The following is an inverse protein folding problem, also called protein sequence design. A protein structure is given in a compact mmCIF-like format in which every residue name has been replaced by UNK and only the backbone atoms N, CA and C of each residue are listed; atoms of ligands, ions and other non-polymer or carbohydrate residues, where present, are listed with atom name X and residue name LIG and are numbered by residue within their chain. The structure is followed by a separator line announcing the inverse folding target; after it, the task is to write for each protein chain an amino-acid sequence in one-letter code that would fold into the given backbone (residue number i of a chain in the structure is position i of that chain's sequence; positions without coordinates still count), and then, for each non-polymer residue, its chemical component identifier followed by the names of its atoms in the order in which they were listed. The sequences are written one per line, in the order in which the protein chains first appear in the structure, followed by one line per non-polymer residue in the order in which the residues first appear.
data_IF_805394101498
#
_entry.id   IF_805394101498
#
_cell.length_a   1.000
_cell.length_b   1.000
_cell.length_c   1.000
_cell.angle_alpha   90.00
_cell.angle_beta   90.00
_cell.angle_gamma   90.00
#
_symmetry.space_group_name_H-M   'P 1'
#
loop_
_entity.id
_entity.type
_entity.pdbx_description
1 polymer ?
#
# COMPACT_ATOMS: atom_id res chain seq x y z
N UNK A 1 -20.11 -7.68 -3.07
CA UNK A 1 -19.93 -7.00 -1.79
C UNK A 1 -20.53 -7.36 -0.74
N UNK A 2 -19.66 -7.57 0.41
CA UNK A 2 -20.49 -7.22 1.79
C UNK A 2 -20.21 -6.06 2.52
N UNK A 3 -21.29 -5.43 3.03
CA UNK A 3 -21.71 -4.45 3.61
C UNK A 3 -21.22 -4.64 5.22
N UNK A 4 -20.51 -3.62 5.66
CA UNK A 4 -20.57 -3.68 7.51
C UNK A 4 -21.14 -2.31 7.73
N UNK A 5 -21.97 -2.11 8.23
CA UNK A 5 -22.92 -0.72 9.08
C UNK A 5 -22.11 -0.55 10.39
N UNK A 6 -21.24 0.33 10.55
CA UNK A 6 -20.39 0.97 11.59
C UNK A 6 -21.68 1.00 12.47
N UNK A 7 -22.65 2.00 12.71
CA UNK A 7 -23.67 2.20 13.22
C UNK A 7 -24.44 0.55 14.14
N UNK A 8 -24.69 -1.02 13.00
CA UNK A 8 -25.55 -1.32 13.35
C UNK A 8 -24.67 -2.82 13.64
N UNK A 9 -23.45 -2.86 12.79
CA UNK A 9 -22.72 -3.87 13.05
C UNK A 9 -21.82 -3.95 14.33
N UNK A 10 -22.45 -3.20 15.56
CA UNK A 10 -21.42 -3.10 16.83
C UNK A 10 -20.13 -4.38 17.26
N UNK A 11 -20.84 -5.86 17.34
CA UNK A 11 -20.26 -6.34 17.51
C UNK A 11 -18.80 -7.23 16.88
N UNK A 12 -19.69 -6.60 15.38
CA UNK A 12 -18.46 -7.27 14.35
C UNK A 12 -17.45 -5.73 14.42
N UNK A 13 -17.26 -4.70 14.43
CA UNK A 13 -16.09 -3.73 14.58
C UNK A 13 -15.66 -3.95 15.70
N UNK A 14 -16.09 -4.14 17.14
CA UNK A 14 -15.54 -4.45 18.01
C UNK A 14 -14.52 -6.16 17.32
N UNK A 15 -14.95 -7.16 17.20
CA UNK A 15 -14.32 -8.03 16.57
C UNK A 15 -12.94 -7.19 15.85
N UNK A 16 -13.46 -6.66 15.04
CA UNK A 16 -12.35 -6.17 14.12
C UNK A 16 -11.05 -5.03 14.53
N UNK A 17 -11.41 -4.15 15.64
CA UNK A 17 -10.90 -3.64 16.48
C UNK A 17 -9.77 -4.31 17.30
N UNK A 18 -9.97 -6.22 17.70
CA UNK A 18 -9.22 -6.54 18.25
C UNK A 18 -8.26 -6.97 17.52
N UNK A 19 -9.00 -7.55 16.43
CA UNK A 19 -7.78 -8.30 15.33
C UNK A 19 -6.83 -7.17 14.32
N UNK A 20 -7.10 -5.91 14.44
CA UNK A 20 -6.57 -4.83 13.58
C UNK A 20 -6.22 -3.84 14.29
N UNK A 21 -5.81 -4.12 15.87
CA UNK A 21 -5.44 -2.78 16.76
C UNK A 21 -3.68 -2.81 16.50
N UNK A 22 -3.52 -1.30 16.73
CA UNK A 22 -2.22 -1.03 16.17
C UNK A 22 -1.22 -0.87 17.18
N UNK A 23 -1.89 -1.26 18.55
CA UNK A 23 -0.89 -0.75 19.81
C UNK A 23 0.10 -1.84 19.86
N UNK A 24 0.73 -2.62 19.56
CA UNK A 24 2.35 -3.74 19.36
C UNK A 24 2.75 -3.73 18.27
N UNK A 25 2.37 -2.74 17.45
CA UNK A 25 3.63 -2.76 15.99
C UNK A 25 3.95 -2.17 15.60
N UNK A 26 4.55 -1.28 16.56
CA UNK A 26 5.27 -0.09 16.67
C UNK A 26 5.43 0.29 15.43
N UNK A 27 4.67 1.03 14.95
CA UNK A 27 4.21 1.62 13.35
C UNK A 27 4.84 3.08 13.25
N UNK A 28 5.59 3.90 12.23
CA UNK A 28 6.07 4.92 12.73
C UNK A 28 4.36 5.74 12.98
N UNK A 29 4.10 7.18 13.13
CA UNK A 29 3.19 7.84 13.79
C UNK A 29 2.84 8.44 12.24
N UNK A 30 3.42 8.49 11.02
CA UNK A 30 2.95 8.58 9.97
C UNK A 30 1.78 8.22 9.53
N UNK A 31 2.50 6.68 9.30
CA UNK A 31 1.74 5.70 8.52
C UNK A 31 0.29 5.46 9.75
N UNK A 32 0.49 5.27 10.84
CA UNK A 32 -0.21 4.81 11.96
C UNK A 32 -1.35 5.99 12.11
N UNK A 33 -1.27 7.06 11.46
CA UNK A 33 -1.88 8.22 11.29
C UNK A 33 -2.84 8.31 9.67
N UNK A 34 -2.59 7.57 8.78
CA UNK A 34 -3.47 7.54 7.32
C UNK A 34 -4.07 5.80 7.62
N UNK A 35 -3.99 5.02 8.42
CA UNK A 35 -4.73 4.29 9.16
C UNK A 35 -6.18 4.40 10.61
N UNK A 36 -5.73 5.23 10.98
CA UNK A 36 -6.44 5.78 11.97
C UNK A 36 -7.82 6.29 11.85
N UNK A 37 -8.72 5.91 11.90
CA UNK A 37 -9.99 6.32 11.42
C UNK A 37 -11.10 7.18 12.64
N UNK A 38 -10.04 7.29 13.64
CA UNK A 38 -10.85 8.40 14.76
C UNK A 38 -11.37 9.71 14.03
N UNK A 39 -11.03 9.96 13.23
CA UNK A 39 -11.71 11.00 12.47
C UNK A 39 -12.72 11.18 11.74
N UNK A 40 -13.13 10.01 11.12
CA UNK A 40 -14.16 9.68 10.67
C UNK A 40 -15.06 8.86 11.56
N UNK A 41 -15.06 7.81 12.27
CA UNK A 41 -15.95 7.58 13.46
C UNK A 41 -15.15 7.13 14.54
N UNK A 42 -15.76 7.31 15.83
CA UNK A 42 -14.79 7.13 17.00
C UNK A 42 -14.54 5.68 17.20
N UNK A 43 -15.35 4.76 17.08
CA UNK A 43 -15.91 3.25 17.16
C UNK A 43 -13.71 2.50 16.14
N UNK A 44 -13.63 3.11 15.37
CA UNK A 44 -12.78 2.61 14.10
C UNK A 44 -11.04 3.40 14.97
N UNK A 45 -11.43 3.91 15.92
CA UNK A 45 -9.90 4.95 16.22
C UNK A 45 -9.22 3.46 16.61
N UNK A 46 -7.93 3.85 16.61
CA UNK A 46 -6.59 2.58 16.99
C UNK A 46 -6.70 1.49 15.76
N UNK A 47 -7.23 1.58 15.29
CA UNK A 47 -7.53 0.30 14.12
C UNK A 47 -6.28 1.04 12.87
N UNK A 48 -5.92 -0.57 12.43
CA UNK A 48 -4.87 -0.14 10.70
C UNK A 48 -5.89 -0.46 10.12
N UNK A 49 -7.05 0.76 9.67
CA UNK A 49 -7.90 0.64 8.63
C UNK A 49 -8.06 1.86 8.11
N UNK A 50 -7.61 1.81 6.56
CA UNK A 50 -7.08 2.91 5.50
C UNK A 50 -8.68 3.42 5.72
N UNK A 51 -8.69 4.97 5.90
CA UNK A 51 -9.70 5.90 5.88
C UNK A 51 -10.62 5.78 4.51
N UNK A 52 -9.63 5.17 2.93
CA UNK A 52 -10.01 5.14 1.91
C UNK A 52 -10.99 4.11 1.76
N UNK A 53 -11.41 3.12 2.51
CA UNK A 53 -11.90 1.66 2.40
C UNK A 53 -13.42 2.00 4.08
N UNK A 54 -13.79 3.36 4.20
CA UNK A 54 -14.50 3.86 5.37
C UNK A 54 -15.24 4.59 4.29
N UNK A 55 -16.74 4.33 3.19
CA UNK A 55 -17.74 5.15 3.03
C UNK A 55 -18.46 6.01 4.33
N UNK A 56 -18.29 7.50 3.58
CA UNK A 56 -18.99 8.24 4.13
C UNK A 56 -20.67 8.19 5.09
N UNK A 57 -21.26 7.52 4.23
CA UNK A 57 -22.23 7.13 4.97
C UNK A 57 -22.56 5.97 5.94
N UNK A 58 -21.19 5.54 6.59
CA UNK A 58 -20.82 4.79 8.09
C UNK A 58 -20.94 3.33 7.90
N UNK A 59 -20.64 2.94 6.62
CA UNK A 59 -20.13 1.41 6.25
C UNK A 59 -18.93 1.30 5.46
N UNK A 60 -18.45 0.09 5.78
CA UNK A 60 -17.26 -0.80 5.36
C UNK A 60 -17.76 -1.01 4.31
N UNK A 61 -17.01 -1.77 3.07
CA UNK A 61 -17.34 -3.04 1.99
C UNK A 61 -16.00 -3.55 1.69
N UNK A 62 -16.63 -4.93 1.95
CA UNK A 62 -15.39 -6.08 1.96
C UNK A 62 -15.89 -7.29 1.13
N UNK A 63 -15.04 -7.50 0.28
CA UNK A 63 -15.36 -8.35 -0.31
C UNK A 63 -15.14 -9.44 -0.02
N UNK A 64 -15.87 -10.54 -0.47
CA UNK A 64 -16.42 -12.07 0.49
C UNK A 64 -15.55 -12.71 0.77
N UNK A 65 -13.86 -12.79 0.24
CA UNK A 65 -13.02 -13.61 0.60
C UNK A 65 -11.94 -12.72 1.76
N UNK A 66 -12.30 -11.57 2.02
CA UNK A 66 -11.84 -10.91 3.19
C UNK A 66 -13.05 -10.75 4.44
N UNK A 67 -14.46 -11.05 4.11
CA UNK A 67 -15.64 -11.12 4.89
C UNK A 67 -15.54 -12.67 5.49
N UNK A 68 -14.74 -13.70 4.64
CA UNK A 68 -14.56 -14.84 5.23
C UNK A 68 -13.62 -15.26 6.13
N UNK A 69 -12.24 -13.98 5.91
CA UNK A 69 -11.43 -13.94 6.62
C UNK A 69 -11.47 -13.30 7.84
N UNK A 70 -12.39 -12.33 8.00
CA UNK A 70 -12.75 -11.20 9.33
C UNK A 70 -13.53 -12.23 10.09
N UNK A 71 -14.91 -12.87 9.28
CA UNK A 71 -15.54 -14.04 10.41
C UNK A 71 -14.44 -15.47 10.86
N UNK A 72 -13.50 -15.45 10.81
CA UNK A 72 -12.79 -16.47 11.11
C UNK A 72 -11.70 -15.56 12.09
N UNK A 73 -11.66 -14.67 12.38
CA UNK A 73 -10.75 -13.76 13.26
C UNK A 73 -9.34 -13.57 12.57
N UNK A 74 -9.40 -13.51 11.10
CA UNK A 74 -7.78 -13.27 10.21
C UNK A 74 -7.46 -12.52 9.35
N UNK A 75 -6.79 -11.98 9.47
CA UNK A 75 -6.30 -10.87 8.77
C UNK A 75 -6.96 -10.62 7.19
N UNK A 76 -7.85 -9.88 6.61
CA UNK A 76 -7.84 -9.84 5.18
C UNK A 76 -6.83 -9.71 4.41
N UNK A 77 -7.11 -10.87 3.30
CA UNK A 77 -6.20 -11.33 2.37
C UNK A 77 -5.66 -10.27 1.56
N UNK A 78 -7.22 -10.01 1.10
CA UNK A 78 -7.18 -8.64 0.09
C UNK A 78 -7.56 -7.20 0.41
N UNK A 79 -6.90 -6.78 1.38
CA UNK A 79 -6.93 -5.29 1.72
C UNK A 79 -7.12 -4.20 0.67
N UNK A 80 -6.54 -4.49 -0.89
CA UNK A 80 -6.75 -3.43 -1.36
C UNK A 80 -7.81 -3.31 -2.34
N UNK A 81 -8.31 -4.70 -2.51
CA UNK A 81 -9.73 -4.58 -3.06
C UNK A 81 -11.14 -3.84 -2.45
N UNK A 82 -10.52 -3.71 -1.06
CA UNK A 82 -11.44 -3.40 -0.26
C UNK A 82 -11.27 -1.81 -0.29
N UNK A 83 -10.29 -1.22 -0.72
CA UNK A 83 -9.89 0.22 -0.22
C UNK A 83 -9.07 0.78 0.83
N UNK A 84 -9.00 -0.59 1.43
CA UNK A 84 -7.90 -0.66 2.52
C UNK A 84 -6.32 -0.34 2.19
N UNK A 85 -5.88 0.60 1.45
CA UNK A 85 -4.68 0.94 0.92
C UNK A 85 -4.18 2.31 1.54
N UNK A 86 -3.22 2.61 1.49
CA UNK A 86 -2.37 3.98 1.80
C UNK A 86 -1.65 4.67 1.04
N UNK A 87 -1.58 6.03 0.85
CA UNK A 87 -0.64 6.80 -0.24
C UNK A 87 -1.94 6.83 -1.67
N UNK A 88 -1.56 8.20 -1.87
CA UNK A 88 -2.21 9.11 -3.11
C UNK A 88 -0.91 9.23 -3.90
N UNK A 89 -0.72 9.05 -5.35
CA UNK A 89 -0.31 9.29 -6.04
C UNK A 89 -0.66 11.16 -6.51
N UNK A 90 0.10 12.20 -6.23
CA UNK A 90 0.30 13.24 -5.91
C UNK A 90 -0.11 13.98 -7.50
N UNK A 91 -1.19 14.55 -7.44
CA UNK A 91 -2.31 15.18 -8.36
C UNK A 91 -1.06 15.60 -9.92
N UNK A 92 0.06 16.07 -9.60
CA UNK A 92 1.05 16.55 -10.69
C UNK A 92 1.34 14.97 -11.43
N UNK A 93 1.12 14.49 -10.91
CA UNK A 93 1.70 12.88 -11.38
C UNK A 93 0.65 12.15 -12.11
N UNK A 94 -0.31 12.39 -11.68
CA UNK A 94 -1.33 11.65 -12.69
C UNK A 94 -1.26 12.06 -14.17
N UNK A 95 -0.66 13.17 -14.52
CA UNK A 95 -0.68 13.18 -15.86
C UNK A 95 0.70 13.62 -16.50
N UNK A 96 1.23 12.48 -15.77
CA UNK A 96 2.58 11.82 -15.96
C UNK A 96 3.07 11.09 -16.99
N UNK A 97 3.45 11.12 -17.93
CA UNK A 97 3.47 10.01 -18.97
C UNK A 97 4.38 8.84 -18.36
N UNK A 98 4.38 7.88 -19.15
CA UNK A 98 4.52 6.42 -18.51
C UNK A 98 6.00 6.27 -17.82
N UNK A 99 6.88 6.58 -18.87
CA UNK A 99 8.74 6.67 -18.93
C UNK A 99 8.86 7.98 -17.80
N UNK A 100 8.13 8.79 -17.37
CA UNK A 100 8.95 9.71 -16.44
C UNK A 100 7.71 8.95 -14.94
N UNK A 101 7.04 7.89 -15.22
CA UNK A 101 6.61 7.49 -13.69
C UNK A 101 7.22 6.03 -13.69
N UNK A 102 8.03 5.31 -14.71
CA UNK A 102 9.00 4.66 -14.31
C UNK A 102 10.49 4.83 -13.78
N UNK A 103 10.52 6.12 -14.41
CA UNK A 103 12.31 6.86 -14.13
C UNK A 103 11.64 7.08 -12.23
N UNK A 104 10.48 7.71 -11.86
CA UNK A 104 10.93 8.23 -10.70
C UNK A 104 9.99 7.53 -9.29
N UNK A 105 9.22 6.03 -9.76
CA UNK A 105 8.81 4.93 -9.09
C UNK A 105 10.03 4.66 -8.03
N UNK A 106 9.85 4.72 -6.95
CA UNK A 106 10.25 4.48 -5.65
C UNK A 106 10.53 2.59 -5.73
N UNK A 107 9.40 2.00 -6.33
CA UNK A 107 9.07 0.30 -6.52
C UNK A 107 9.52 0.24 -7.99
N UNK A 108 10.30 -0.58 -7.86
CA UNK A 108 10.20 -1.49 -9.01
C UNK A 108 9.52 -3.23 -9.03
N UNK A 109 8.63 -3.58 -10.08
CA UNK A 109 8.74 -5.45 -9.99
C UNK A 109 10.23 -5.92 -10.71
N UNK A 110 10.39 -6.76 -9.51
CA UNK A 110 11.91 -7.14 -10.44
C UNK A 110 11.70 -8.90 -10.18
N UNK A 111 10.14 -9.32 -10.26
CA UNK A 111 10.36 -10.25 -10.83
C UNK A 111 8.56 -10.98 -11.27
N UNK A 112 8.47 -11.52 -11.99
CA UNK A 112 6.74 -11.82 -12.58
C UNK A 112 6.78 -13.05 -12.35
N UNK A 113 6.15 -14.17 -11.63
CA UNK A 113 6.43 -15.68 -11.66
C UNK A 113 5.03 -15.71 -12.69
N UNK A 114 4.75 -16.16 -13.48
CA UNK A 114 3.44 -16.59 -13.96
C UNK A 114 3.15 -18.14 -13.76
N UNK A 115 2.21 -18.50 -12.92
CA UNK A 115 2.11 -20.30 -12.19
C UNK A 115 1.13 -20.49 -13.71
N UNK A 116 1.80 -21.42 -14.56
CA UNK A 116 0.85 -22.11 -15.75
C UNK A 116 0.39 -23.76 -15.24
N UNK A 117 -0.80 -23.80 -14.66
CA UNK A 117 -1.15 -25.35 -14.56
C UNK A 117 -1.76 -25.81 -16.19
N UNK A 118 -0.99 -26.58 -16.35
CA UNK A 118 -1.35 -27.35 -18.02
C UNK A 118 -1.99 -28.36 -17.82
N UNK A 119 -3.50 -28.19 -18.68
CA UNK A 119 -4.67 -29.31 -18.91
C UNK A 119 -5.75 -28.18 -19.58
N UNK A 120 -5.93 -29.81 -20.02
CA UNK A 120 -7.59 -29.39 -21.59
C UNK A 120 -8.32 -28.35 -21.23
N UNK A 121 -8.58 -28.09 -20.09
CA UNK A 121 -9.38 -26.29 -20.05
C UNK A 121 -8.76 -25.55 -18.69
N UNK A 122 -8.44 -24.51 -19.56
CA UNK A 122 -8.45 -23.10 -19.28
C UNK A 122 -6.85 -23.10 -18.05
N UNK A 123 -6.25 -22.16 -18.22
CA UNK A 123 -4.59 -21.49 -17.45
C UNK A 123 -5.55 -21.10 -16.72
N UNK A 124 -5.42 -21.14 -15.34
CA UNK A 124 -5.31 -20.27 -14.60
C UNK A 124 -3.95 -19.32 -14.51
N UNK A 125 -4.05 -17.60 -14.60
CA UNK A 125 -2.84 -17.37 -14.91
C UNK A 125 -2.80 -16.87 -13.97
N UNK A 126 -2.47 -17.10 -12.35
CA UNK A 126 -2.11 -16.49 -10.90
C UNK A 126 -0.76 -15.61 -11.59
N UNK A 127 -0.99 -14.28 -11.57
CA UNK A 127 0.78 -13.50 -11.81
C UNK A 127 0.93 -13.19 -10.23
N UNK A 128 2.26 -13.55 -9.73
CA UNK A 128 2.91 -13.16 -8.68
C UNK A 128 3.48 -12.05 -9.07
N UNK A 129 3.69 -11.06 -8.17
CA UNK A 129 4.44 -10.30 -8.51
C UNK A 129 5.45 -9.30 -7.36
N UNK A 130 6.59 -9.93 -7.59
CA UNK A 130 7.57 -9.50 -6.31
C UNK A 130 8.08 -8.12 -6.96
N UNK A 131 7.98 -7.32 -5.53
CA UNK A 131 8.20 -5.59 -5.78
C UNK A 131 10.06 -5.56 -4.86
N UNK A 132 10.58 -4.33 -5.32
CA UNK A 132 11.63 -3.91 -4.75
C UNK A 132 11.47 -2.73 -4.66
N UNK A 133 11.60 -2.31 -3.12
CA UNK A 133 11.89 -0.60 -2.84
C UNK A 133 13.31 -0.07 -2.78
N UNK A 134 13.63 -0.68 -3.30
CA UNK A 134 15.21 -0.26 -3.66
C UNK A 134 15.10 1.09 -4.69
N UNK A 135 15.49 1.81 -4.72
CA UNK A 135 15.51 2.85 -5.89
C UNK A 135 16.29 2.43 -7.51
N UNK A 136 15.40 2.25 -8.54
CA UNK A 136 15.56 1.47 -9.89
C UNK A 136 17.06 2.89 -10.14
N UNK A 137 18.60 2.40 -11.07
CA UNK A 137 19.16 2.44 -11.81
C UNK A 137 18.56 4.06 -12.25
N UNK A 138 17.63 4.28 -12.98
CA UNK A 138 16.88 5.50 -13.54
C UNK A 138 17.07 6.58 -12.49
N UNK A 139 16.43 5.84 -11.58
CA UNK A 139 15.89 7.22 -10.51
C UNK A 139 17.36 7.96 -9.81
N UNK A 140 18.18 6.72 -9.64
CA UNK A 140 19.50 7.22 -8.66
C UNK A 140 20.10 8.20 -9.80
N UNK A 141 20.16 8.33 -11.13
CA UNK A 141 20.99 9.15 -11.68
C UNK A 141 19.37 10.51 -11.74
N UNK A 142 18.82 10.69 -11.64
CA UNK A 142 17.96 11.76 -11.78
C UNK A 142 18.77 12.96 -10.81
N UNK A 143 18.89 13.79 -11.30
CA UNK A 143 19.51 15.31 -10.89
C UNK A 143 18.52 15.36 -9.40
N UNK A 144 19.43 15.41 -8.32
CA UNK A 144 19.06 15.33 -6.92
C UNK A 144 19.36 16.67 -6.26
N UNK A 145 18.79 17.78 -5.47
CA UNK A 145 19.24 18.90 -4.58
C UNK A 145 20.31 18.28 -3.81
N UNK A 146 21.54 19.30 -3.94
CA UNK A 146 22.76 18.69 -3.29
C UNK A 146 22.19 19.41 -1.59
N UNK A 147 21.23 20.44 -1.58
CA UNK A 147 20.69 20.94 0.20
C UNK A 147 20.52 18.88 0.85
N UNK A 148 20.17 18.48 0.15
CA UNK A 148 19.19 17.14 0.64
C UNK A 148 20.84 16.44 1.10
N UNK A 149 21.83 16.47 0.60
CA UNK A 149 22.57 15.08 0.89
C UNK A 149 24.30 15.78 1.83
N UNK A 150 24.19 14.40 2.82
CA UNK A 150 24.79 14.66 3.80
C UNK A 150 26.55 14.35 3.57
N UNK A 151 26.72 13.78 2.15
CA UNK A 151 27.80 13.66 2.01
C UNK A 151 27.88 13.59 0.47
N UNK A 152 29.18 13.64 -0.29
CA UNK A 152 29.30 13.70 -1.98
C UNK A 152 30.63 12.81 -1.87
N UNK A 153 30.94 12.37 -2.73
CA UNK A 153 31.92 11.61 -3.32
C UNK A 153 32.26 12.28 -5.10
N UNK A 154 33.17 13.40 -5.02
CA UNK A 154 34.01 13.82 -6.09
C UNK A 154 34.81 12.81 -6.87
N UNK A 155 34.62 12.15 -8.20
CA UNK A 155 35.43 11.38 -8.54
C UNK A 155 36.11 12.07 -10.12
N UNK A 156 37.35 12.42 -9.88
CA UNK A 156 37.95 13.23 -10.69
C UNK A 156 38.95 12.08 -11.27
N UNK A 157 38.06 12.24 -12.95
CA UNK A 157 39.05 11.37 -13.76
C UNK A 157 39.46 11.87 -15.00
N UNK A 158 40.57 11.66 -15.42
CA UNK A 158 41.44 12.50 -16.43
C UNK A 158 42.92 12.86 -16.05
N UNK A 159 43.26 13.31 -17.30
CA UNK A 159 44.63 13.81 -17.40
C UNK A 159 44.63 15.22 -16.87
N UNK A 160 45.06 15.78 -15.10
CA UNK A 160 44.91 17.13 -14.90
C UNK A 160 46.10 17.98 -15.31
N UNK A 161 46.44 18.31 -16.22
CA UNK A 161 47.31 19.58 -16.21
C UNK A 161 47.87 20.57 -15.41
N UNK A 162 48.04 21.10 -14.46
CA UNK A 162 48.90 22.10 -13.72
C UNK A 162 48.79 23.15 -14.29
#
# INVERSE_FOLDING_TARGET
MTIISIGDDRDRIERMQLLLSSTDEHLPAQLTAEYDCLDLFACLGEMLLSKRGVHPAGYIQVCKECNVSLVKQLGPKFTIKNGFYVGSLPSHLLSAPLPERLMTQTVSIIAVTRVMRGGAHRAIRSHCLAFDSTPGPAATLLPTFISDINCYRVVMAGLFTT
#
